data_IF_057238103435
#
_entry.id   IF_057238103435
#
_cell.length_a   1.000
_cell.length_b   1.000
_cell.length_c   1.000
_cell.angle_alpha   90.00
_cell.angle_beta   90.00
_cell.angle_gamma   90.00
#
_symmetry.space_group_name_H-M   'P 1'
#
loop_
_entity.id
_entity.type
_entity.pdbx_description
1 polymer ?
#
# COMPACT_ATOMS: atom_id res chain seq x y z
N UNK A 1 -5.06 10.57 14.85
CA UNK A 1 -6.05 9.64 14.86
C UNK A 1 -6.03 8.50 14.34
N UNK A 2 -6.29 8.24 12.60
CA UNK A 2 -6.00 6.92 12.07
C UNK A 2 -4.38 6.18 12.79
N UNK A 3 -3.15 6.48 12.51
CA UNK A 3 -2.12 6.03 12.51
C UNK A 3 -2.36 5.28 13.95
N UNK A 4 -2.99 6.22 15.14
CA UNK A 4 -2.77 6.19 16.47
C UNK A 4 -3.83 4.75 17.37
N UNK A 5 -5.20 4.67 16.29
CA UNK A 5 -6.31 3.95 16.07
C UNK A 5 -5.41 2.56 15.45
N UNK A 6 -4.32 2.64 14.74
CA UNK A 6 -3.98 1.17 14.20
C UNK A 6 -2.81 1.02 15.32
N UNK A 7 -2.07 1.85 16.09
CA UNK A 7 -1.01 1.57 17.05
C UNK A 7 -1.94 0.79 17.69
N UNK A 8 -3.19 1.51 18.11
CA UNK A 8 -4.19 1.01 19.44
C UNK A 8 -4.87 -0.62 19.15
N UNK A 9 -4.80 -1.02 17.76
CA UNK A 9 -5.36 -2.21 17.74
C UNK A 9 -4.74 -3.30 17.80
N UNK A 10 -4.97 -4.69 17.98
CA UNK A 10 -4.44 -5.66 18.03
C UNK A 10 -4.33 -6.57 16.59
N UNK A 11 -3.97 -5.55 15.46
CA UNK A 11 -3.92 -6.39 13.94
C UNK A 11 -2.64 -6.88 13.96
N UNK A 12 -2.48 -7.97 13.39
CA UNK A 12 -1.24 -8.84 12.90
C UNK A 12 -0.38 -7.78 12.25
N UNK A 13 -1.42 -6.77 11.13
CA UNK A 13 -0.90 -6.11 9.95
C UNK A 13 -0.52 -4.77 10.63
N UNK A 14 -0.69 -4.31 11.63
CA UNK A 14 -0.80 -2.75 12.70
C UNK A 14 0.89 -1.98 11.71
N UNK A 15 2.08 -2.90 11.80
CA UNK A 15 3.05 -2.69 10.97
C UNK A 15 2.84 -1.84 9.38
N UNK A 16 2.43 -2.92 8.64
CA UNK A 16 2.34 -2.56 7.40
C UNK A 16 1.21 -1.24 6.81
N UNK A 17 0.19 -1.13 8.17
CA UNK A 17 -1.09 -0.59 7.78
C UNK A 17 -0.30 0.84 8.25
N UNK A 18 0.81 0.62 9.48
CA UNK A 18 1.70 2.01 10.02
C UNK A 18 2.16 3.22 8.93
N UNK A 19 2.89 1.71 7.93
CA UNK A 19 3.80 2.00 7.11
C UNK A 19 3.30 2.54 6.03
N UNK A 20 1.72 2.09 5.08
CA UNK A 20 1.17 2.78 4.36
C UNK A 20 0.51 3.85 5.05
N UNK A 21 0.03 4.65 5.92
CA UNK A 21 0.13 6.02 6.33
C UNK A 21 0.89 7.09 6.81
N UNK A 22 1.99 6.17 7.06
CA UNK A 22 3.20 7.42 6.97
C UNK A 22 3.14 7.75 5.64
N UNK A 23 3.29 6.90 4.62
CA UNK A 23 4.02 7.33 3.50
C UNK A 23 3.04 8.16 2.76
N UNK A 24 1.78 7.99 3.44
CA UNK A 24 0.49 9.14 2.87
C UNK A 24 0.53 10.31 3.27
N UNK A 25 1.05 10.01 4.79
CA UNK A 25 1.28 11.48 5.23
C UNK A 25 2.40 12.49 4.77
N UNK A 26 2.87 11.34 4.27
CA UNK A 26 4.17 12.47 3.11
C UNK A 26 3.71 13.75 2.12
N UNK A 27 2.34 12.66 1.57
CA UNK A 27 2.09 13.18 0.39
C UNK A 27 1.88 14.94 0.77
N UNK A 28 1.49 14.51 1.61
CA UNK A 28 0.60 15.86 2.22
C UNK A 28 0.94 16.80 3.42
N UNK A 29 2.00 16.47 3.94
CA UNK A 29 3.05 17.17 5.12
C UNK A 29 3.54 18.37 4.23
N UNK A 30 3.76 19.69 4.88
CA UNK A 30 4.07 20.83 4.35
C UNK A 30 5.72 21.06 4.12
N UNK A 31 6.64 20.23 4.90
CA UNK A 31 7.92 20.68 4.46
C UNK A 31 8.97 19.76 4.05
N UNK A 32 10.09 19.33 2.82
CA UNK A 32 10.35 18.35 1.86
C UNK A 32 11.31 17.83 3.63
N UNK A 33 11.65 18.02 4.08
CA UNK A 33 12.24 17.76 5.24
C UNK A 33 11.40 16.05 5.49
N UNK A 34 10.23 16.93 6.28
CA UNK A 34 8.98 15.86 7.20
C UNK A 34 8.51 14.96 5.82
N UNK A 35 8.60 15.47 4.57
CA UNK A 35 7.87 14.63 3.28
C UNK A 35 8.86 13.49 3.41
N UNK A 36 10.40 13.54 3.14
CA UNK A 36 11.37 12.94 2.80
C UNK A 36 11.40 11.81 4.36
N UNK A 37 11.52 12.45 5.74
CA UNK A 37 11.56 11.66 6.53
C UNK A 37 10.47 10.47 6.85
N UNK A 38 8.66 11.09 6.77
CA UNK A 38 7.69 10.32 6.81
C UNK A 38 8.03 9.09 5.83
N UNK A 39 8.49 9.43 4.41
CA UNK A 39 8.58 8.40 3.57
C UNK A 39 9.69 7.06 3.94
N UNK A 40 10.30 7.97 4.18
CA UNK A 40 11.53 6.89 4.52
C UNK A 40 11.06 6.16 6.02
N UNK A 41 10.60 6.46 6.86
CA UNK A 41 10.09 5.49 8.11
C UNK A 41 8.65 4.76 7.60
N UNK A 42 8.01 5.27 6.49
CA UNK A 42 6.88 4.41 6.33
C UNK A 42 7.49 3.51 5.42
N UNK A 43 7.78 3.64 4.00
CA UNK A 43 8.73 2.72 3.23
C UNK A 43 9.13 1.27 4.24
N UNK A 44 10.23 2.07 4.78
CA UNK A 44 10.84 1.23 6.10
C UNK A 44 9.81 -0.11 6.73
N UNK A 45 8.64 0.40 6.98
CA UNK A 45 7.83 -0.69 7.69
C UNK A 45 7.01 -1.48 6.65
N UNK A 46 6.67 -0.61 5.51
CA UNK A 46 5.69 -1.45 4.49
C UNK A 46 6.84 -2.37 4.11
N UNK A 47 7.93 -1.68 3.11
CA UNK A 47 8.55 -2.57 2.91
C UNK A 47 9.45 -4.12 3.50
N UNK A 48 9.35 -3.76 4.55
CA UNK A 48 10.04 -4.90 5.33
C UNK A 48 8.81 -5.89 5.69
N UNK A 49 7.76 -5.64 5.89
CA UNK A 49 6.99 -6.44 6.34
C UNK A 49 6.46 -7.16 4.44
N UNK A 50 6.55 -7.06 3.16
CA UNK A 50 6.64 -7.52 2.59
C UNK A 50 7.66 -8.60 2.27
N UNK A 51 8.87 -7.73 2.88
CA UNK A 51 10.19 -8.88 2.75
C UNK A 51 10.26 -10.18 3.43
N UNK A 52 8.90 -10.21 4.84
CA UNK A 52 8.53 -11.02 5.61
C UNK A 52 7.73 -12.10 4.77
N UNK A 53 6.61 -11.21 4.29
CA UNK A 53 5.40 -11.98 3.99
C UNK A 53 5.47 -11.57 2.29
N UNK A 54 6.52 -12.53 1.72
CA UNK A 54 6.60 -11.79 0.40
C UNK A 54 5.31 -12.20 -0.50
N UNK A 55 4.18 -13.08 -0.31
CA UNK A 55 3.05 -13.87 -0.83
C UNK A 55 1.59 -12.48 -0.01
N UNK A 56 2.37 -11.79 0.54
CA UNK A 56 0.98 -10.88 1.18
C UNK A 56 0.31 -9.82 0.37
N UNK A 57 -0.83 -10.44 -0.53
CA UNK A 57 -1.19 -9.21 -1.72
C UNK A 57 -2.21 -8.32 -1.10
N UNK A 58 -2.56 -8.29 0.45
CA UNK A 58 -3.00 -6.83 0.77
C UNK A 58 -1.92 -5.85 1.09
N UNK A 59 -0.54 -6.63 1.41
CA UNK A 59 0.58 -5.50 2.00
C UNK A 59 1.12 -5.04 0.15
N UNK A 60 0.54 -5.46 -0.61
CA UNK A 60 1.53 -5.32 -1.98
C UNK A 60 0.12 -4.21 -3.00
N UNK A 61 -0.96 -4.44 -2.33
CA UNK A 61 -2.18 -3.51 -2.68
C UNK A 61 -1.82 -2.42 -2.25
N UNK A 62 -1.36 -2.19 -0.30
CA UNK A 62 -0.90 -1.13 0.09
C UNK A 62 0.02 0.13 -0.80
N UNK A 63 1.28 -1.13 -0.98
CA UNK A 63 2.66 -0.44 -1.46
C UNK A 63 1.91 -0.01 -3.22
N UNK A 64 1.33 -0.70 -4.12
CA UNK A 64 0.78 -0.33 -5.20
C UNK A 64 -0.27 0.81 -5.17
N UNK A 65 -0.81 1.36 -4.12
CA UNK A 65 -1.57 2.86 -4.03
C UNK A 65 -0.85 3.69 -4.03
N UNK A 66 0.34 3.34 -3.20
CA UNK A 66 1.49 4.09 -2.91
C UNK A 66 2.66 4.61 -4.12
N UNK A 67 2.59 3.69 -4.95
CA UNK A 67 3.85 3.19 -6.00
C UNK A 67 2.67 4.46 -7.23
N UNK A 68 1.58 4.19 -7.44
CA UNK A 68 1.07 5.38 -8.48
C UNK A 68 1.01 6.62 -7.71
N UNK A 69 1.08 7.48 -6.66
CA UNK A 69 1.17 8.55 -6.12
C UNK A 69 2.39 9.09 -6.00
N UNK A 70 3.54 8.07 -5.63
CA UNK A 70 4.96 8.45 -5.42
C UNK A 70 5.46 9.26 -6.75
N UNK A 71 6.40 10.57 -6.39
CA UNK A 71 7.13 11.13 -7.51
C UNK A 71 8.55 10.19 -8.09
N UNK A 72 8.55 9.83 -9.30
CA UNK A 72 9.34 9.23 -10.01
C UNK A 72 10.71 9.32 -9.30
N UNK A 73 11.12 10.26 -8.78
CA UNK A 73 12.84 10.85 -8.03
C UNK A 73 12.68 9.62 -7.01
N UNK A 74 11.77 9.06 -6.47
CA UNK A 74 11.96 8.39 -4.89
C UNK A 74 12.53 7.19 -5.56
N UNK A 75 12.13 6.65 -6.50
CA UNK A 75 12.69 5.03 -7.04
C UNK A 75 11.90 4.05 -6.17
N UNK A 76 10.60 4.76 -6.31
CA UNK A 76 9.33 3.70 -5.49
C UNK A 76 8.39 3.01 -6.75
N UNK A 77 8.34 3.34 -7.82
CA UNK A 77 7.89 2.45 -8.36
C UNK A 77 8.17 1.29 -9.44
N UNK A 78 9.14 0.63 -9.17
CA UNK A 78 9.75 -0.54 -9.86
C UNK A 78 8.95 -1.29 -9.51
N UNK A 79 8.10 -2.14 -8.71
CA UNK A 79 7.22 -3.29 -8.33
C UNK A 79 6.07 -2.93 -8.48
N UNK A 80 5.31 -2.09 -9.50
CA UNK A 80 4.02 -1.83 -9.81
C UNK A 80 3.72 -3.24 -10.81
N UNK A 81 4.34 -3.41 -11.24
CA UNK A 81 4.12 -4.25 -12.34
C UNK A 81 3.89 -5.97 -11.65
N UNK A 82 4.78 -6.26 -10.88
CA UNK A 82 4.64 -7.64 -9.80
C UNK A 82 4.20 -7.75 -8.73
N UNK A 83 3.78 -6.49 -7.94
CA UNK A 83 2.52 -5.90 -7.13
C UNK A 83 0.95 -6.15 -7.34
N UNK A 84 0.76 -5.47 -9.31
CA UNK A 84 -0.39 -5.79 -9.59
C UNK A 84 -0.52 -7.33 -10.33
N UNK A 85 0.08 -8.09 -10.54
CA UNK A 85 0.08 -9.36 -10.88
C UNK A 85 -0.14 -10.26 -9.41
N UNK A 86 0.53 -10.28 -8.14
CA UNK A 86 0.14 -10.97 -6.68
C UNK A 86 -1.39 -10.60 -6.36
N UNK A 87 -1.43 -9.22 -6.73
CA UNK A 87 -3.05 -8.57 -6.25
C UNK A 87 -4.17 -9.37 -7.05
N UNK A 88 -4.15 -9.79 -8.36
CA UNK A 88 -5.00 -10.06 -9.24
C UNK A 88 -5.00 -11.61 -9.15
N UNK A 89 -4.00 -12.66 -8.67
CA UNK A 89 -3.67 -13.61 -8.74
C UNK A 89 -4.35 -14.12 -7.44
N UNK A 90 -4.24 -13.51 -6.35
CA UNK A 90 -4.82 -13.54 -4.93
C UNK A 90 -5.91 -12.99 -4.31
N UNK A 91 -6.70 -12.07 -5.44
CA UNK A 91 -7.64 -11.47 -5.41
C UNK A 91 -8.84 -12.27 -4.42
N UNK A 92 -9.52 -13.57 -4.87
CA UNK A 92 -10.44 -14.45 -4.95
C UNK A 92 -10.15 -14.59 -2.86
N UNK A 93 -9.02 -14.75 -2.72
CA UNK A 93 -8.85 -15.48 -1.57
C UNK A 93 -8.49 -14.94 -0.24
N UNK A 94 -8.70 -13.38 -0.80
CA UNK A 94 -8.75 -11.95 0.22
C UNK A 94 -10.20 -12.35 0.81
N UNK A 95 -10.10 -11.58 1.88
CA UNK A 95 -10.62 -10.84 2.96
C UNK A 95 -11.94 -10.15 2.36
N UNK A 96 -13.24 -9.92 2.61
CA UNK A 96 -14.16 -9.49 1.60
C UNK A 96 -13.78 -7.77 2.14
N UNK A 97 -13.30 -6.95 3.08
CA UNK A 97 -12.64 -5.75 3.12
C UNK A 97 -11.59 -5.82 2.38
N UNK A 98 -10.95 -6.06 2.31
CA UNK A 98 -9.95 -5.82 1.40
C UNK A 98 -10.17 -5.96 -0.34
N UNK A 99 -10.68 -6.80 -0.88
CA UNK A 99 -11.54 -7.01 -2.22
C UNK A 99 -12.52 -5.80 -2.22
N UNK A 100 -13.33 -5.44 -1.45
CA UNK A 100 -14.06 -4.23 -1.51
C UNK A 100 -13.56 -3.07 -1.59
N UNK A 101 -11.95 -2.79 -1.16
CA UNK A 101 -11.16 -1.69 -0.76
C UNK A 101 -10.25 -1.50 -2.06
N UNK A 102 -10.27 -3.25 -2.83
CA UNK A 102 -9.63 -3.02 -4.38
C UNK A 102 -10.78 -2.55 -5.53
N UNK A 103 -11.54 -3.00 -5.70
CA UNK A 103 -12.33 -2.46 -6.19
C UNK A 103 -12.99 -1.38 -6.47
N UNK A 104 -12.83 -0.64 -5.08
CA UNK A 104 -13.26 0.64 -5.02
C UNK A 104 -12.26 1.76 -5.62
N UNK A 105 -10.90 1.04 -5.56
CA UNK A 105 -9.79 2.07 -5.40
C UNK A 105 -9.59 1.78 -7.28
N UNK A 106 -9.87 0.65 -8.32
CA UNK A 106 -9.89 0.24 -9.54
C UNK A 106 -10.52 1.83 -10.29
N UNK A 107 -11.40 2.39 -9.61
CA UNK A 107 -11.94 3.71 -10.01
C UNK A 107 -11.19 4.73 -10.27
N UNK A 108 -10.35 4.80 -9.04
CA UNK A 108 -9.14 5.64 -9.73
C UNK A 108 -7.96 5.30 -10.07
N UNK A 109 -7.23 4.15 -9.56
CA UNK A 109 -6.13 3.70 -10.32
C UNK A 109 -6.17 3.60 -11.57
N UNK A 110 -4.16 3.46 -11.70
CA UNK A 110 -3.95 3.44 -13.37
C UNK A 110 -3.13 2.11 -13.90
N UNK A 111 -3.19 1.47 -12.93
CA UNK A 111 -2.81 0.19 -13.16
C UNK A 111 -4.16 -0.85 -13.10
N UNK A 112 -4.73 -0.92 -11.97
CA UNK A 112 -5.80 -1.76 -11.30
C UNK A 112 -6.91 -1.60 -12.02
N UNK A 113 -7.66 -2.62 -12.96
CA UNK A 113 -9.07 -2.49 -14.12
C UNK A 113 -9.90 -2.77 -13.00
N UNK A 114 -11.61 -2.60 -13.17
CA UNK A 114 -12.34 -3.37 -12.59
C UNK A 114 -12.37 -5.32 -13.37
N UNK A 115 -12.08 -5.43 -14.68
CA UNK A 115 -11.55 -6.29 -15.45
C UNK A 115 -10.40 -7.19 -15.40
N UNK A 116 -9.77 -6.80 -14.09
CA UNK A 116 -8.86 -7.80 -13.51
C UNK A 116 -9.33 -8.37 -12.75
N UNK A 117 -10.66 -8.70 -12.14
CA UNK A 117 -11.33 -9.23 -11.27
C UNK A 117 -12.48 -9.93 -11.09
N UNK A 118 -12.99 -9.96 -12.34
CA UNK A 118 -14.11 -10.13 -13.23
C UNK A 118 -14.11 -12.04 -13.52
N UNK A 119 -13.57 -13.00 -13.17
CA UNK A 119 -13.36 -14.42 -13.13
C UNK A 119 -12.63 -15.01 -12.13
#
# INVERSE_FOLDING_TARGET
MAIELVNKSKLKEETAYTGALLMRKAGIASSLKEKLDLFKQGRKKLDGEIEKEHNNAEYRFLRLMIQENAPSVLGYKQSVKEDKELIVSQYHSMDSAVKIAILNYTKTSKVLIKEDFQN
#
